data_IF_620280725412
#
_entry.id   IF_620280725412
#
_cell.length_a   1.000
_cell.length_b   1.000
_cell.length_c   1.000
_cell.angle_alpha   90.00
_cell.angle_beta   90.00
_cell.angle_gamma   90.00
#
_symmetry.space_group_name_H-M   'P 1'
#
loop_
_entity.id
_entity.type
_entity.pdbx_description
1 polymer ?
#
# COMPACT_ATOMS: atom_id res chain seq x y z
N UNK A 1 -26.04 -25.58 -34.95
CA UNK A 1 -26.45 -24.80 -33.60
C UNK A 1 -24.63 -25.11 -33.55
N UNK A 2 -24.02 -24.21 -34.22
CA UNK A 2 -22.37 -23.69 -34.41
C UNK A 2 -22.25 -23.79 -32.80
N UNK A 3 -21.09 -24.14 -32.22
CA UNK A 3 -20.15 -23.92 -31.57
C UNK A 3 -19.27 -22.25 -31.47
N UNK A 4 -19.76 -21.19 -30.79
CA UNK A 4 -19.18 -20.23 -30.48
C UNK A 4 -17.72 -20.74 -29.39
N UNK A 5 -16.28 -20.51 -30.04
CA UNK A 5 -15.27 -20.73 -29.12
C UNK A 5 -14.73 -19.50 -27.98
N UNK A 6 -14.18 -19.40 -27.20
CA UNK A 6 -13.90 -18.22 -26.02
C UNK A 6 -12.79 -17.33 -27.23
N UNK A 7 -12.36 -18.08 -28.52
CA UNK A 7 -11.37 -17.14 -29.35
C UNK A 7 -11.73 -16.34 -29.86
N UNK A 8 -12.95 -16.09 -30.65
CA UNK A 8 -13.34 -15.15 -31.24
C UNK A 8 -13.94 -13.95 -30.19
N UNK A 9 -14.43 -13.78 -29.39
CA UNK A 9 -14.59 -12.42 -28.51
C UNK A 9 -12.96 -12.00 -27.90
N UNK A 10 -11.52 -12.44 -28.55
CA UNK A 10 -11.00 -11.41 -27.91
C UNK A 10 -10.67 -10.80 -29.63
N UNK A 11 -10.65 -10.95 -30.40
CA UNK A 11 -10.22 -10.28 -31.88
C UNK A 11 -11.17 -8.90 -31.98
N UNK A 12 -12.57 -8.78 -31.48
CA UNK A 12 -13.30 -8.13 -32.06
C UNK A 12 -13.52 -6.05 -31.00
N UNK A 13 -12.24 -6.31 -30.16
CA UNK A 13 -12.19 -5.07 -29.20
C UNK A 13 -10.48 -4.25 -29.59
N UNK A 14 -10.42 -4.93 -30.72
CA UNK A 14 -8.64 -4.01 -30.98
C UNK A 14 -8.72 -3.28 -32.14
N UNK A 15 -9.69 -2.58 -31.76
CA UNK A 15 -10.48 -1.29 -32.83
C UNK A 15 -10.86 0.12 -31.83
N UNK A 16 -9.78 0.86 -32.00
CA UNK A 16 -10.33 2.50 -31.94
C UNK A 16 -10.08 2.59 -30.29
N UNK A 17 -9.10 2.88 -29.88
CA UNK A 17 -8.97 3.94 -28.75
C UNK A 17 -7.01 4.52 -29.01
N UNK A 18 -6.85 4.42 -30.09
CA UNK A 18 -5.60 5.83 -29.94
C UNK A 18 -6.05 6.77 -30.53
N UNK A 19 -6.37 7.45 -29.66
CA UNK A 19 -6.80 9.52 -29.68
C UNK A 19 -6.32 9.57 -28.82
N UNK A 20 -4.89 10.40 -27.94
CA UNK A 20 -4.50 11.53 -27.42
C UNK A 20 -4.32 11.31 -26.45
N UNK A 21 -2.82 10.84 -25.97
CA UNK A 21 -1.88 11.41 -25.04
C UNK A 21 -1.55 12.41 -25.01
N UNK A 22 -1.65 12.94 -24.12
CA UNK A 22 -2.06 14.50 -23.05
C UNK A 22 -0.84 15.29 -23.66
N UNK A 23 -0.26 16.06 -24.54
CA UNK A 23 1.16 16.98 -25.61
C UNK A 23 1.06 17.64 -24.37
N UNK A 24 0.90 18.02 -23.06
CA UNK A 24 1.29 19.15 -22.18
C UNK A 24 2.30 18.89 -21.55
N UNK A 25 3.00 17.46 -21.49
CA UNK A 25 4.41 17.50 -20.84
C UNK A 25 5.59 17.88 -21.57
N UNK A 26 5.07 18.27 -22.99
CA UNK A 26 6.74 17.88 -23.92
C UNK A 26 7.46 19.63 -24.15
N UNK A 27 6.98 20.46 -23.25
CA UNK A 27 7.48 21.95 -23.35
C UNK A 27 8.33 22.06 -22.67
N UNK A 28 8.73 21.72 -21.27
CA UNK A 28 9.55 22.32 -20.48
C UNK A 28 10.61 21.33 -19.88
N UNK A 29 11.17 20.76 -20.35
CA UNK A 29 12.29 19.73 -20.01
C UNK A 29 13.31 19.16 -21.02
N UNK A 30 14.19 19.91 -20.88
CA UNK A 30 15.43 19.16 -21.68
C UNK A 30 16.34 17.92 -21.85
N UNK A 31 15.93 17.19 -20.37
CA UNK A 31 16.37 16.36 -20.06
C UNK A 31 15.18 14.66 -19.87
N UNK A 32 14.12 15.12 -20.19
CA UNK A 32 12.86 14.21 -19.99
C UNK A 32 13.15 13.23 -18.40
N UNK A 33 13.26 14.04 -17.31
CA UNK A 33 13.85 13.72 -16.45
C UNK A 33 12.39 14.62 -15.24
N UNK A 34 11.80 13.41 -14.44
CA UNK A 34 10.68 13.56 -13.59
C UNK A 34 10.87 14.29 -12.45
N UNK A 35 10.37 15.87 -12.74
CA UNK A 35 10.92 16.66 -11.03
C UNK A 35 9.93 16.69 -9.93
N UNK A 36 10.34 15.85 -8.64
CA UNK A 36 9.75 15.36 -7.79
C UNK A 36 9.89 16.53 -6.30
N UNK A 37 8.58 16.87 -6.18
CA UNK A 37 8.64 17.55 -4.44
C UNK A 37 8.24 16.29 -3.32
N UNK A 38 8.55 15.97 -2.52
CA UNK A 38 8.68 14.99 -1.62
C UNK A 38 8.39 15.57 0.14
N UNK A 39 6.96 14.99 0.32
CA UNK A 39 6.29 15.30 1.58
C UNK A 39 6.25 14.09 2.85
N UNK A 40 7.43 14.45 3.93
CA UNK A 40 6.88 13.63 5.19
C UNK A 40 8.17 12.73 4.41
N UNK A 41 8.84 12.78 5.56
CA UNK A 41 11.16 12.33 5.15
C UNK A 41 11.17 11.45 6.57
N UNK A 42 9.89 11.32 7.33
CA UNK A 42 10.30 10.14 8.78
C UNK A 42 10.82 9.18 8.22
N UNK A 43 11.05 7.99 9.18
CA UNK A 43 11.40 6.55 8.90
C UNK A 43 11.04 5.95 7.68
N UNK A 44 9.88 5.82 7.21
CA UNK A 44 9.55 5.14 5.71
C UNK A 44 9.63 6.18 4.84
N UNK A 45 9.48 7.68 4.70
CA UNK A 45 9.55 8.34 3.38
C UNK A 45 11.27 8.15 3.47
N UNK A 46 12.06 8.65 3.99
CA UNK A 46 13.72 8.47 4.00
C UNK A 46 13.93 7.19 3.26
N UNK A 47 13.78 6.07 3.88
CA UNK A 47 13.82 4.89 3.21
C UNK A 47 12.99 4.56 1.68
N UNK A 48 11.90 5.15 1.36
CA UNK A 48 11.41 5.38 0.01
C UNK A 48 12.07 6.47 -0.77
N UNK A 49 12.31 7.70 -0.36
CA UNK A 49 13.24 8.67 -0.94
C UNK A 49 14.40 8.08 -1.50
N UNK A 50 15.32 7.91 -0.93
CA UNK A 50 16.39 6.78 -1.09
C UNK A 50 16.35 5.77 -2.50
N UNK A 51 15.65 4.68 -2.12
CA UNK A 51 14.76 3.70 -2.91
C UNK A 51 14.33 4.39 -4.05
N UNK A 52 13.65 5.55 -4.39
CA UNK A 52 13.31 6.19 -5.90
C UNK A 52 14.64 6.39 -6.52
N UNK A 53 15.33 7.29 -5.68
CA UNK A 53 16.49 7.99 -6.55
C UNK A 53 17.32 7.01 -6.96
N UNK A 54 17.48 5.59 -6.07
CA UNK A 54 18.59 4.99 -6.54
C UNK A 54 17.79 4.04 -7.67
N UNK A 55 16.32 3.45 -7.85
CA UNK A 55 15.64 2.78 -9.05
C UNK A 55 15.57 3.65 -10.23
N UNK A 56 15.31 4.71 -9.52
CA UNK A 56 15.29 6.02 -11.03
C UNK A 56 16.69 7.01 -11.83
N UNK A 57 17.56 6.78 -11.36
CA UNK A 57 18.50 7.36 -11.62
C UNK A 57 19.06 7.77 -13.14
N UNK A 58 18.83 8.97 -13.07
CA UNK A 58 19.00 9.96 -14.13
C UNK A 58 16.96 9.92 -14.92
N UNK A 59 16.40 9.65 -14.12
CA UNK A 59 14.80 9.57 -14.58
C UNK A 59 14.29 10.40 -13.89
N UNK A 60 14.55 10.65 -12.61
CA UNK A 60 14.51 11.72 -11.35
C UNK A 60 15.06 12.69 -11.00
N UNK A 61 14.50 13.88 -10.89
CA UNK A 61 15.25 14.33 -9.54
C UNK A 61 14.29 14.72 -8.66
N UNK A 62 14.69 14.99 -7.51
CA UNK A 62 14.22 15.35 -6.36
C UNK A 62 14.57 16.98 -5.65
N UNK A 63 14.23 17.89 -6.33
CA UNK A 63 13.68 19.45 -6.58
C UNK A 63 13.69 20.15 -5.11
N UNK A 64 12.92 19.15 -4.47
CA UNK A 64 11.88 19.68 -3.09
C UNK A 64 12.01 18.79 -2.46
N UNK A 65 11.98 18.82 -1.02
CA UNK A 65 11.14 18.38 0.70
C UNK A 65 10.75 19.31 1.21
N UNK A 66 9.86 18.61 2.10
CA UNK A 66 8.72 18.93 2.79
C UNK A 66 8.74 18.20 4.22
N UNK A 67 8.75 18.70 5.05
CA UNK A 67 7.99 18.21 6.68
C UNK A 67 8.03 19.32 7.44
N UNK A 68 6.99 18.81 8.38
CA UNK A 68 6.92 19.77 9.89
C UNK A 68 7.71 19.40 11.75
N UNK A 69 9.20 18.48 10.98
CA UNK A 69 10.10 18.17 11.55
C UNK A 69 11.29 18.42 11.06
N UNK A 70 12.39 19.79 11.86
CA UNK A 70 13.26 20.03 10.92
C UNK A 70 14.07 19.37 10.63
N UNK A 71 13.98 18.22 11.81
CA UNK A 71 15.41 16.99 11.99
C UNK A 71 14.82 15.87 10.53
N UNK A 72 13.73 15.86 10.33
CA UNK A 72 13.45 15.05 9.15
C UNK A 72 13.67 15.12 7.85
N UNK A 73 13.36 16.82 7.91
CA UNK A 73 13.73 17.50 6.67
C UNK A 73 15.24 17.99 6.08
N UNK A 74 16.23 17.95 7.36
CA UNK A 74 17.33 17.91 6.87
C UNK A 74 18.00 16.30 6.29
N UNK A 75 17.37 15.41 6.87
CA UNK A 75 17.69 14.03 7.06
C UNK A 75 17.23 14.04 4.68
N UNK A 76 16.12 14.52 5.22
CA UNK A 76 15.71 14.23 4.09
C UNK A 76 16.45 15.08 2.75
N UNK A 77 16.64 16.39 2.76
CA UNK A 77 17.78 16.99 1.89
C UNK A 77 19.56 16.33 1.76
N UNK A 78 19.57 15.75 2.94
CA UNK A 78 20.85 14.78 2.76
C UNK A 78 21.13 13.69 2.07
N UNK A 79 20.27 12.95 2.12
CA UNK A 79 19.47 12.06 1.39
C UNK A 79 19.48 12.75 -0.43
N UNK A 80 18.48 13.44 -0.58
CA UNK A 80 18.88 13.90 -2.00
C UNK A 80 20.29 14.32 -2.26
N UNK A 81 21.01 15.29 -1.75
CA UNK A 81 22.70 15.51 -1.77
C UNK A 81 23.24 14.51 -1.83
N UNK A 82 23.18 13.32 -1.27
CA UNK A 82 24.50 12.07 -1.13
C UNK A 82 24.06 11.21 -2.17
N UNK A 83 22.47 10.79 -2.85
CA UNK A 83 21.99 9.44 -3.43
C UNK A 83 21.81 10.30 -4.74
N UNK A 84 21.10 11.62 -4.54
CA UNK A 84 20.24 12.55 -6.05
C UNK A 84 21.61 13.12 -6.71
N UNK A 85 22.23 13.63 -6.05
CA UNK A 85 23.59 14.49 -6.39
C UNK A 85 22.96 16.03 -6.82
N UNK A 86 21.61 16.09 -5.95
CA UNK A 86 21.91 17.99 -5.89
C UNK A 86 20.95 18.14 -4.98
N UNK A 87 21.02 19.68 -4.51
CA UNK A 87 20.42 20.55 -4.01
C UNK A 87 19.00 20.91 -3.87
N UNK A 88 18.26 20.32 -2.59
CA UNK A 88 16.49 20.53 -2.97
C UNK A 88 16.69 21.71 -2.58
N UNK A 89 15.23 22.37 -2.41
CA UNK A 89 14.51 23.40 -2.14
C UNK A 89 14.12 22.42 -0.25
N UNK A 90 14.42 23.36 0.82
CA UNK A 90 13.19 22.73 1.45
C UNK A 90 11.87 23.26 2.32
N UNK A 91 11.23 23.03 2.35
CA UNK A 91 9.90 23.60 2.20
C UNK A 91 9.20 23.17 3.84
N UNK A 92 8.53 24.44 4.00
CA UNK A 92 7.61 23.90 5.83
C UNK A 92 6.15 23.78 5.47
N UNK A 93 5.45 24.22 4.28
CA UNK A 93 4.01 24.14 3.75
C UNK A 93 4.23 23.15 2.63
N UNK A 94 3.35 22.16 2.75
CA UNK A 94 3.84 21.09 1.57
C UNK A 94 2.90 22.17 0.50
N UNK A 95 1.34 23.13 0.43
CA UNK A 95 0.92 24.09 -0.41
C UNK A 95 1.93 24.89 -1.14
N UNK A 96 3.09 25.16 -0.46
CA UNK A 96 4.24 25.96 -1.65
C UNK A 96 4.96 25.09 -2.02
N UNK A 97 5.12 23.85 -1.61
CA UNK A 97 5.60 22.90 -2.58
C UNK A 97 4.87 22.46 -3.67
N UNK A 98 3.63 22.34 -3.58
CA UNK A 98 2.26 22.58 -4.88
C UNK A 98 2.37 23.56 -5.65
N UNK A 99 2.19 24.75 -5.01
CA UNK A 99 2.80 25.69 -5.45
C UNK A 99 4.16 26.24 -6.80
N UNK A 100 5.12 25.53 -6.62
CA UNK A 100 6.60 25.64 -6.85
C UNK A 100 6.34 24.57 -8.56
N UNK A 101 6.37 25.41 -9.60
CA UNK A 101 7.04 25.32 -10.90
C UNK A 101 7.94 24.33 -11.29
N UNK A 102 8.66 24.45 -10.17
CA UNK A 102 10.18 23.04 -10.73
C UNK A 102 9.29 21.91 -10.35
N UNK A 103 8.70 21.70 -9.47
CA UNK A 103 7.54 20.24 -9.56
C UNK A 103 6.59 19.46 -10.41
N UNK A 104 6.98 18.63 -10.86
CA UNK A 104 5.70 17.86 -11.48
C UNK A 104 5.23 17.00 -10.85
N UNK A 105 5.67 16.31 -9.79
CA UNK A 105 5.19 15.04 -9.53
C UNK A 105 5.53 15.30 -7.98
N UNK A 106 4.46 14.95 -6.88
CA UNK A 106 4.85 14.41 -5.59
C UNK A 106 4.17 13.15 -4.88
N UNK A 107 5.63 13.01 -3.90
CA UNK A 107 5.13 11.96 -2.92
C UNK A 107 4.78 12.11 -1.66
N UNK A 108 3.84 11.71 -1.34
CA UNK A 108 3.06 11.91 0.03
C UNK A 108 3.52 11.02 0.87
N UNK A 109 4.47 10.75 1.88
CA UNK A 109 4.98 9.99 2.83
C UNK A 109 4.55 10.46 4.31
N UNK A 110 2.98 10.64 4.31
CA UNK A 110 2.41 11.58 5.56
C UNK A 110 2.05 10.75 6.77
N UNK A 111 1.92 10.92 8.02
CA UNK A 111 1.00 9.77 8.81
C UNK A 111 -0.70 9.96 7.78
N UNK A 112 -1.35 8.82 7.88
CA UNK A 112 -2.75 8.62 7.16
C UNK A 112 -3.91 9.76 6.89
N UNK A 113 -3.85 10.18 8.54
CA UNK A 113 -5.10 11.40 8.57
C UNK A 113 -4.82 12.08 7.23
N UNK A 114 -3.80 12.49 6.94
CA UNK A 114 -2.40 13.70 6.08
C UNK A 114 -2.82 13.15 4.57
N UNK A 115 -3.53 12.18 4.42
CA UNK A 115 -2.80 11.09 2.90
C UNK A 115 -4.70 12.30 2.33
N UNK A 116 -5.39 12.15 2.67
CA UNK A 116 -6.73 13.10 1.70
C UNK A 116 -6.36 14.15 1.56
N UNK A 117 -6.58 15.50 2.37
CA UNK A 117 -5.89 16.78 2.59
C UNK A 117 -4.85 16.97 1.29
N UNK A 118 -3.73 16.57 1.54
CA UNK A 118 -2.35 16.45 1.02
C UNK A 118 -2.65 16.20 -0.46
N UNK A 119 -3.60 14.65 -0.50
CA UNK A 119 -3.74 14.56 -2.28
C UNK A 119 -4.64 15.09 -2.66
N UNK A 120 -5.65 15.96 -2.36
CA UNK A 120 -6.68 16.63 -3.19
C UNK A 120 -6.30 18.11 -3.23
N UNK A 121 -5.46 18.29 -2.77
CA UNK A 121 -4.37 19.91 -2.73
C UNK A 121 -3.79 19.37 -4.20
N UNK A 122 -3.00 18.06 -4.47
CA UNK A 122 -1.85 17.92 -5.60
C UNK A 122 -2.86 17.74 -6.28
N UNK A 123 -4.07 17.17 -6.35
CA UNK A 123 -5.11 16.54 -7.35
C UNK A 123 -5.65 18.60 -8.06
N UNK A 124 -5.60 18.82 -7.42
CA UNK A 124 -6.23 20.00 -7.77
C UNK A 124 -4.71 20.92 -8.42
N UNK A 125 -3.55 21.04 -7.89
CA UNK A 125 -2.19 21.79 -8.39
C UNK A 125 -2.09 20.36 -9.77
N UNK A 126 -2.49 20.11 -10.23
CA UNK A 126 -2.20 18.89 -11.61
C UNK A 126 -0.83 18.35 -11.30
N UNK A 127 -0.53 18.31 -9.84
CA UNK A 127 0.63 17.30 -9.96
C UNK A 127 0.54 15.99 -10.34
N UNK A 128 1.25 14.93 -10.38
CA UNK A 128 1.09 13.74 -10.43
C UNK A 128 1.58 13.10 -8.85
N UNK A 129 0.88 11.94 -8.86
CA UNK A 129 1.12 11.96 -7.51
C UNK A 129 1.44 10.59 -6.88
N UNK A 130 2.12 9.98 -5.96
CA UNK A 130 2.41 8.96 -5.36
C UNK A 130 2.07 9.18 -3.70
N UNK A 131 0.99 8.28 -3.36
CA UNK A 131 0.62 8.32 -2.11
C UNK A 131 0.50 7.01 -0.89
N UNK A 132 1.43 7.14 -0.01
CA UNK A 132 1.60 6.18 0.89
C UNK A 132 0.49 5.57 1.22
N UNK A 133 0.39 4.07 1.51
CA UNK A 133 -1.49 3.54 2.03
C UNK A 133 -1.16 3.54 3.38
N UNK A 134 -2.95 3.34 4.04
CA UNK A 134 -4.02 3.29 3.32
C UNK A 134 -4.46 5.03 2.43
N UNK A 135 -4.45 4.69 1.59
CA UNK A 135 -5.02 5.88 0.44
C UNK A 135 -5.51 7.12 1.66
N UNK A 136 -6.53 7.13 2.75
CA UNK A 136 -6.94 7.86 3.52
C UNK A 136 -7.34 7.72 4.43
N UNK A 137 -7.88 7.80 5.38
CA UNK A 137 -8.05 8.09 7.18
C UNK A 137 -9.61 7.51 7.42
N UNK A 138 -9.99 8.04 6.17
CA UNK A 138 -11.51 8.04 6.31
C UNK A 138 -12.12 6.96 5.20
N UNK A 139 -13.00 6.16 4.63
CA UNK A 139 -13.59 5.78 2.96
C UNK A 139 -13.73 6.65 2.21
N UNK A 140 -14.81 7.65 2.83
CA UNK A 140 -15.55 8.46 2.16
C UNK A 140 -14.26 9.57 1.22
N UNK A 141 -12.91 9.82 2.37
CA UNK A 141 -12.00 10.38 1.60
C UNK A 141 -11.50 9.75 0.45
N UNK A 142 -11.33 9.00 0.59
CA UNK A 142 -10.80 7.52 -0.68
C UNK A 142 -11.80 7.66 -2.14
N UNK A 143 -13.00 7.80 -1.88
CA UNK A 143 -14.10 8.25 -2.75
C UNK A 143 -13.65 9.50 -3.56
N UNK A 144 -14.16 10.28 -2.38
CA UNK A 144 -13.55 11.79 -3.04
C UNK A 144 -11.91 12.01 -4.03
N UNK A 145 -10.92 11.35 -3.43
CA UNK A 145 -10.00 11.53 -4.59
C UNK A 145 -9.87 10.80 -5.17
N UNK A 146 -10.51 9.31 -5.73
CA UNK A 146 -10.71 8.71 -6.57
C UNK A 146 -11.78 9.23 -7.81
N UNK A 147 -13.02 10.24 -7.63
CA UNK A 147 -14.02 10.89 -8.00
C UNK A 147 -13.04 12.33 -8.93
N UNK A 148 -12.37 12.61 -8.04
CA UNK A 148 -11.70 14.09 -8.55
C UNK A 148 -10.41 13.70 -9.60
N UNK A 149 -9.52 12.21 -9.22
CA UNK A 149 -8.24 11.87 -10.21
C UNK A 149 -8.97 11.09 -11.27
N UNK A 150 -10.16 11.06 -11.65
CA UNK A 150 -10.75 10.39 -12.98
C UNK A 150 -11.10 11.59 -13.81
N UNK A 151 -11.03 12.92 -13.24
CA UNK A 151 -11.56 14.11 -13.74
C UNK A 151 -10.04 14.90 -14.29
N UNK A 152 -8.90 14.09 -13.97
CA UNK A 152 -7.79 14.86 -14.37
C UNK A 152 -6.57 14.08 -15.47
N UNK A 153 -6.17 14.48 -16.08
CA UNK A 153 -4.63 13.50 -16.71
C UNK A 153 -3.63 13.17 -15.84
N UNK A 154 -4.09 13.32 -14.46
CA UNK A 154 -2.51 13.10 -13.35
C UNK A 154 -2.36 11.44 -13.38
N UNK A 155 -0.99 10.91 -13.36
CA UNK A 155 -0.81 9.98 -13.27
C UNK A 155 -0.71 9.86 -11.46
N UNK A 156 -1.04 8.40 -11.08
CA UNK A 156 -1.67 8.63 -9.46
C UNK A 156 -1.25 7.14 -9.38
N UNK A 157 -0.44 6.75 -8.12
CA UNK A 157 -0.35 5.57 -7.87
C UNK A 157 -0.32 5.52 -6.02
N UNK A 158 -0.61 4.82 -5.88
CA UNK A 158 -0.77 4.09 -4.19
C UNK A 158 0.49 2.99 -3.92
N UNK A 159 0.87 3.20 -2.55
CA UNK A 159 2.13 2.79 -2.26
C UNK A 159 1.79 1.12 -2.01
N UNK A 160 0.89 0.77 -2.63
CA UNK A 160 0.76 -1.11 -2.01
C UNK A 160 2.04 -1.95 -3.05
N UNK A 161 3.24 -1.41 -2.71
CA UNK A 161 4.05 -2.05 -3.35
C UNK A 161 4.32 -3.69 -3.48
N UNK A 162 3.16 -4.38 -2.87
CA UNK A 162 3.70 -6.31 -3.29
C UNK A 162 3.01 -6.33 -4.53
N UNK A 163 2.40 -5.21 -5.20
CA UNK A 163 1.73 -5.82 -6.69
C UNK A 163 2.84 -5.81 -7.64
N UNK A 164 4.16 -5.06 -6.97
CA UNK A 164 5.14 -5.28 -8.21
C UNK A 164 6.52 -6.12 -7.29
N UNK A 165 6.07 -6.92 -6.60
CA UNK A 165 6.82 -8.13 -6.14
C UNK A 165 6.55 -9.25 -7.20
N UNK A 166 7.91 -9.75 -7.70
CA UNK A 166 7.81 -10.76 -8.61
C UNK A 166 7.13 -12.30 -8.51
N UNK A 167 7.51 -12.14 -6.69
CA UNK A 167 6.73 -13.60 -5.93
C UNK A 167 5.05 -13.41 -6.19
N UNK A 168 4.63 -12.11 -5.93
CA UNK A 168 2.85 -12.23 -6.20
C UNK A 168 2.45 -12.38 -7.58
N UNK A 169 3.53 -11.30 -8.20
CA UNK A 169 3.03 -11.38 -9.67
C UNK A 169 2.78 -13.08 -10.30
N UNK A 170 4.06 -14.26 -10.19
CA UNK A 170 4.10 -15.37 -10.25
C UNK A 170 3.14 -15.96 -9.96
N UNK A 171 2.49 -15.69 -8.31
CA UNK A 171 1.50 -16.26 -7.52
C UNK A 171 0.40 -16.32 -8.73
N UNK A 172 -0.06 -15.03 -9.05
CA UNK A 172 -1.24 -14.47 -9.89
C UNK A 172 -1.05 -15.49 -11.07
N UNK A 173 0.01 -15.34 -12.16
CA UNK A 173 0.07 -16.75 -13.05
C UNK A 173 -0.46 -17.87 -12.44
N UNK A 174 0.34 -18.95 -11.42
CA UNK A 174 0.18 -19.73 -11.18
C UNK A 174 -1.25 -19.89 -11.10
N UNK A 175 -1.94 -19.36 -10.28
CA UNK A 175 -3.50 -19.35 -10.04
C UNK A 175 -4.18 -19.01 -11.21
N UNK A 176 -4.00 -18.01 -11.84
CA UNK A 176 -4.33 -17.86 -13.19
C UNK A 176 -4.47 -18.83 -14.32
N UNK A 177 -3.18 -19.60 -14.29
CA UNK A 177 -3.38 -20.77 -14.67
C UNK A 177 -3.85 -22.27 -14.48
N UNK A 178 -4.51 -22.20 -12.62
CA UNK A 178 -5.27 -23.08 -12.68
C UNK A 178 -4.05 -23.81 -11.60
N UNK A 179 -3.30 -24.05 -11.49
CA UNK A 179 -2.42 -24.28 -10.59
C UNK A 179 -2.65 -25.28 -9.50
N UNK A 180 -3.42 -24.76 -8.70
CA UNK A 180 -4.16 -25.03 -7.50
C UNK A 180 -5.62 -25.16 -8.06
N UNK A 181 -6.25 -25.09 -8.94
CA UNK A 181 -7.82 -25.28 -8.83
C UNK A 181 -8.54 -23.71 -8.60
N UNK A 182 -9.93 -24.04 -8.10
CA UNK A 182 -10.64 -22.77 -7.35
C UNK A 182 -10.25 -22.29 -6.01
N UNK A 183 -9.70 -20.99 -6.20
CA UNK A 183 -9.84 -20.50 -4.76
C UNK A 183 -10.53 -20.36 -3.61
N UNK A 184 -10.87 -20.95 -2.82
CA UNK A 184 -12.35 -20.89 -1.72
C UNK A 184 -11.64 -20.76 -0.68
N UNK A 185 -10.73 -20.75 -0.17
CA UNK A 185 -9.60 -19.95 1.17
C UNK A 185 -8.65 -19.48 1.31
N UNK A 186 -8.57 -18.33 1.75
CA UNK A 186 -7.58 -17.09 1.93
C UNK A 186 -7.01 -16.95 3.22
N UNK A 187 -6.10 -17.18 3.67
CA UNK A 187 -5.20 -17.23 5.08
C UNK A 187 -4.16 -16.23 4.92
N UNK A 188 -4.30 -15.21 5.24
CA UNK A 188 -3.41 -13.85 5.47
C UNK A 188 -3.38 -13.69 7.18
N UNK A 189 -2.17 -13.55 7.44
CA UNK A 189 -1.37 -12.83 8.38
C UNK A 189 -0.23 -12.24 8.69
N UNK A 190 0.00 -11.55 9.92
CA UNK A 190 0.84 -10.53 10.39
C UNK A 190 1.50 -10.62 11.65
N UNK A 191 2.05 -11.44 11.91
CA UNK A 191 2.97 -11.76 13.16
C UNK A 191 4.36 -10.92 13.49
N UNK A 192 4.63 -10.34 14.37
CA UNK A 192 5.41 -9.72 14.85
C UNK A 192 5.59 -9.75 15.84
N UNK A 193 7.36 -9.92 16.90
CA UNK A 193 7.64 -9.88 18.04
C UNK A 193 8.46 -8.68 18.51
N UNK A 194 8.41 -7.74 19.30
CA UNK A 194 8.87 -6.26 19.64
C UNK A 194 9.46 -6.53 21.38
N UNK A 195 10.57 -6.47 21.22
CA UNK A 195 11.33 -6.39 22.40
C UNK A 195 12.18 -5.44 23.03
N UNK A 196 12.12 -5.08 24.32
CA UNK A 196 13.38 -4.14 24.63
C UNK A 196 15.05 -3.74 24.11
N UNK A 197 15.42 -4.67 23.63
CA UNK A 197 16.68 -4.30 22.94
C UNK A 197 16.70 -4.49 21.57
N UNK A 198 15.36 -4.14 20.95
CA UNK A 198 15.21 -3.85 19.53
C UNK A 198 15.07 -2.62 19.01
N UNK A 199 16.55 -1.97 18.41
CA UNK A 199 16.67 -0.69 18.33
C UNK A 199 15.19 0.14 17.61
N UNK A 200 15.34 1.41 18.14
CA UNK A 200 14.42 2.11 17.51
C UNK A 200 12.60 1.92 17.47
N UNK A 201 12.56 0.78 17.82
CA UNK A 201 11.16 0.37 18.68
C UNK A 201 10.83 -0.98 19.64
N UNK A 202 11.05 -0.52 20.90
CA UNK A 202 11.11 -1.82 22.20
C UNK A 202 9.55 -2.18 22.03
N UNK A 203 8.82 -1.73 21.21
CA UNK A 203 6.89 -2.11 21.60
C UNK A 203 6.62 -1.88 19.77
N UNK A 204 5.54 -2.02 19.49
CA UNK A 204 4.76 -1.72 18.53
C UNK A 204 4.85 -0.46 18.06
N UNK A 205 5.04 0.05 17.35
CA UNK A 205 5.44 1.48 16.97
C UNK A 205 5.94 2.64 17.96
N UNK A 206 6.32 2.10 18.54
CA UNK A 206 6.92 3.08 19.25
C UNK A 206 8.37 3.56 19.33
N UNK A 207 8.53 4.24 18.17
CA UNK A 207 10.01 4.46 17.56
C UNK A 207 10.39 5.28 19.10
N UNK A 208 11.90 5.30 18.74
CA UNK A 208 12.76 6.23 19.19
C UNK A 208 12.50 7.64 19.03
N UNK A 209 12.28 8.50 19.66
CA UNK A 209 11.73 9.90 19.75
C UNK A 209 13.23 10.60 19.37
N UNK A 210 13.43 11.26 18.73
CA UNK A 210 14.88 12.53 18.96
C UNK A 210 15.23 13.24 19.51
N UNK A 211 16.61 13.08 20.31
CA UNK A 211 16.13 13.95 21.97
C UNK A 211 15.93 15.18 21.48
N UNK A 212 16.84 16.02 20.43
CA UNK A 212 16.63 17.09 20.01
C UNK A 212 14.96 17.70 19.41
N UNK A 213 13.80 17.07 20.36
CA UNK A 213 12.65 17.19 19.69
C UNK A 213 12.17 18.45 20.30
N UNK A 214 11.39 19.57 19.83
CA UNK A 214 11.00 20.78 20.57
C UNK A 214 9.46 21.10 19.83
N UNK A 215 8.75 22.00 20.35
CA UNK A 215 7.30 22.87 19.69
C UNK A 215 8.45 24.00 18.96
N UNK A 216 9.42 24.28 19.34
CA UNK A 216 9.79 25.08 18.02
C UNK A 216 10.71 24.42 17.01
N UNK A 217 11.29 23.07 16.91
CA UNK A 217 10.92 22.95 15.30
C UNK A 217 10.69 21.38 15.38
N UNK A 218 9.06 21.62 15.66
CA UNK A 218 8.25 20.31 15.22
C UNK A 218 6.81 21.75 14.87
N UNK A 219 6.55 21.54 13.78
CA UNK A 219 5.40 22.04 13.68
C UNK A 219 3.90 21.10 13.94
N UNK A 220 3.57 20.95 14.95
CA UNK A 220 2.25 19.68 15.69
C UNK A 220 1.06 20.51 14.98
N UNK A 221 1.10 22.04 14.88
CA UNK A 221 -0.26 22.39 14.55
C UNK A 221 -0.81 21.78 12.83
N UNK A 222 0.65 21.91 12.31
CA UNK A 222 0.11 21.34 10.78
C UNK A 222 0.14 20.01 10.49
N UNK A 223 0.83 19.32 11.53
CA UNK A 223 0.41 17.40 11.61
C UNK A 223 -0.83 17.01 12.18
N UNK A 224 -1.12 17.99 13.37
CA UNK A 224 -2.69 17.90 13.45
C UNK A 224 -3.46 17.87 12.24
N UNK A 225 -3.55 18.95 11.18
CA UNK A 225 -4.63 18.68 10.26
C UNK A 225 -6.04 18.96 10.59
N UNK A 226 -6.66 18.32 10.16
CA UNK A 226 -8.20 18.16 10.27
C UNK A 226 -8.26 17.27 11.97
N UNK A 227 -7.59 16.75 12.27
CA UNK A 227 -7.34 16.17 13.50
C UNK A 227 -7.57 16.82 14.58
N UNK A 228 -8.42 16.65 16.03
CA UNK A 228 -8.44 17.03 17.07
C UNK A 228 -7.73 17.68 17.59
N UNK A 229 -7.98 19.48 18.06
CA UNK A 229 -6.72 19.71 18.70
C UNK A 229 -6.16 19.74 19.72
N UNK A 230 -4.91 19.35 19.95
CA UNK A 230 -4.07 19.11 21.18
C UNK A 230 -2.63 19.66 21.55
N UNK A 231 -2.86 19.91 22.95
CA UNK A 231 -1.23 20.43 23.52
C UNK A 231 -0.51 19.53 22.39
N UNK A 232 0.55 20.57 22.26
CA UNK A 232 2.02 19.92 22.08
C UNK A 232 2.16 17.96 22.78
N UNK A 233 2.58 17.10 21.75
CA UNK A 233 2.90 15.86 22.11
C UNK A 233 4.06 15.33 20.86
N UNK A 234 5.02 15.35 21.58
CA UNK A 234 6.00 14.13 20.44
C UNK A 234 5.98 12.65 20.75
N UNK A 235 5.07 12.18 21.26
CA UNK A 235 4.68 10.76 21.57
C UNK A 235 3.79 10.43 20.48
N UNK A 236 2.63 11.69 20.30
CA UNK A 236 1.71 11.52 18.99
C UNK A 236 2.34 11.85 18.01
N UNK A 237 2.84 12.89 17.69
CA UNK A 237 3.83 12.86 16.53
C UNK A 237 4.50 11.80 15.79
N UNK A 238 5.18 11.57 16.75
CA UNK A 238 6.49 10.17 16.20
C UNK A 238 5.73 8.23 16.42
N UNK A 239 5.02 8.75 17.05
CA UNK A 239 4.25 7.33 17.51
C UNK A 239 3.00 7.41 16.73
N UNK A 240 2.45 8.42 15.80
CA UNK A 240 1.24 8.18 15.78
C UNK A 240 0.28 6.99 15.29
N UNK A 241 0.67 6.21 14.69
CA UNK A 241 -0.07 4.52 14.42
C UNK A 241 -0.32 4.30 15.48
N UNK A 242 -0.27 4.83 16.90
CA UNK A 242 -1.15 4.31 18.12
C UNK A 242 -2.21 4.49 18.15
N UNK A 243 -2.45 5.75 17.96
CA UNK A 243 -3.54 6.59 18.14
C UNK A 243 -4.65 6.95 16.86
N UNK A 244 -6.28 6.66 17.50
CA UNK A 244 -7.08 6.78 16.57
C UNK A 244 -7.14 8.35 15.83
N UNK A 245 -6.77 9.34 16.23
CA UNK A 245 -6.96 10.38 15.66
C UNK A 245 -5.69 10.24 14.02
N UNK A 246 -4.76 9.84 14.41
CA UNK A 246 -4.09 9.94 13.45
C UNK A 246 -4.23 8.35 12.03
N UNK A 247 -4.18 7.14 12.77
CA UNK A 247 -4.32 6.05 11.66
C UNK A 247 -5.73 5.08 12.65
N UNK A 248 -5.51 3.78 11.98
CA UNK A 248 -6.47 3.12 12.45
C UNK A 248 -5.84 1.61 12.72
N UNK A 249 -4.57 1.83 12.91
CA UNK A 249 -3.67 0.36 13.43
C UNK A 249 -3.15 -0.55 12.36
N UNK A 250 -2.96 -1.92 12.94
CA UNK A 250 -3.49 -2.77 12.16
C UNK A 250 -4.22 -2.70 11.39
N UNK A 251 -5.35 -2.73 11.34
CA UNK A 251 -6.34 -2.70 10.05
C UNK A 251 -6.26 -1.93 8.71
N UNK A 252 -5.63 -1.18 9.10
CA UNK A 252 -4.55 -0.15 8.07
C UNK A 252 -3.39 0.52 7.43
N UNK A 253 -2.77 -0.11 8.32
CA UNK A 253 -1.31 -0.18 8.19
C UNK A 253 -0.84 -1.48 7.73
N UNK A 254 -1.20 -2.71 8.47
CA UNK A 254 -0.89 -3.86 8.01
C UNK A 254 -1.59 -5.08 7.01
N UNK A 255 -3.19 -5.11 7.73
CA UNK A 255 -4.15 -5.77 6.84
C UNK A 255 -4.72 -5.28 5.20
N UNK A 256 -4.34 -4.36 4.40
CA UNK A 256 -4.34 -3.15 3.80
C UNK A 256 -3.65 -4.11 2.75
N UNK A 257 -2.46 -4.48 3.15
CA UNK A 257 -1.28 -5.02 2.00
C UNK A 257 -1.76 -6.26 1.82
N UNK A 258 -2.34 -7.09 2.94
CA UNK A 258 -2.55 -8.64 2.58
C UNK A 258 -4.28 -8.74 2.04
N UNK A 259 -5.29 -8.37 1.81
CA UNK A 259 -6.16 -7.35 0.77
C UNK A 259 -5.74 -7.12 -0.10
N UNK A 260 -5.45 -6.13 -0.13
CA UNK A 260 -4.53 -5.87 -1.55
C UNK A 260 -4.30 -7.15 -2.93
N UNK A 261 -3.27 -7.69 -2.14
CA UNK A 261 -2.27 -8.85 -2.86
C UNK A 261 -3.52 -9.78 -3.00
N UNK A 262 -4.54 -10.37 -2.44
CA UNK A 262 -5.63 -11.30 -2.71
C UNK A 262 -6.38 -10.59 -3.56
N UNK A 263 -7.30 -9.48 -3.93
CA UNK A 263 -7.66 -8.62 -4.66
C UNK A 263 -6.80 -8.82 -5.86
N UNK A 264 -5.44 -8.46 -5.63
CA UNK A 264 -4.85 -8.84 -6.98
C UNK A 264 -4.61 -9.97 -8.11
N UNK A 265 -4.58 -10.95 -7.13
CA UNK A 265 -4.23 -12.17 -7.57
C UNK A 265 -5.28 -12.67 -8.12
N UNK A 266 -6.60 -12.98 -7.14
CA UNK A 266 -7.67 -13.45 -7.54
C UNK A 266 -8.59 -12.97 -8.66
N UNK A 267 -8.09 -11.64 -8.78
CA UNK A 267 -9.06 -10.26 -9.52
C UNK A 267 -10.27 -9.97 -9.07
N UNK A 268 -10.56 -9.94 -7.57
CA UNK A 268 -12.29 -9.93 -7.18
C UNK A 268 -12.54 -8.55 -6.92
N UNK A 269 -13.99 -8.92 -6.72
CA UNK A 269 -14.60 -8.15 -6.21
C UNK A 269 -14.54 -7.73 -4.36
N UNK A 270 -14.65 -6.51 -4.23
CA UNK A 270 -14.59 -6.22 -3.17
C UNK A 270 -15.28 -7.34 -2.03
N UNK A 271 -15.13 -7.40 -0.52
CA UNK A 271 -15.90 -8.10 0.40
C UNK A 271 -16.94 -7.62 1.09
N UNK A 272 -18.15 -8.79 0.87
CA UNK A 272 -19.19 -7.99 1.05
C UNK A 272 -19.77 -7.74 2.56
N UNK A 273 -19.05 -8.88 3.45
CA UNK A 273 -19.32 -8.74 4.99
C UNK A 273 -17.43 -8.74 5.35
N UNK A 274 -17.60 -7.83 7.07
CA UNK A 274 -16.30 -8.23 7.73
C UNK A 274 -16.71 -8.74 8.76
N UNK A 275 -16.18 -9.27 9.89
CA UNK A 275 -16.12 -9.07 11.37
C UNK A 275 -14.61 -8.91 11.89
N UNK A 276 -14.67 -8.66 12.50
CA UNK A 276 -13.22 -8.10 13.70
C UNK A 276 -13.71 -8.08 15.13
N UNK A 277 -13.05 -9.00 15.45
CA UNK A 277 -12.01 -8.70 16.48
C UNK A 277 -10.67 -8.92 16.90
N UNK A 278 -10.31 -8.44 18.45
CA UNK A 278 -9.13 -8.27 19.04
C UNK A 278 -8.88 -7.33 20.46
N UNK A 279 -7.76 -6.75 20.57
CA UNK A 279 -7.77 -6.11 21.42
C UNK A 279 -6.18 -4.96 22.22
N UNK A 280 -5.95 -4.86 23.17
CA UNK A 280 -4.59 -4.19 24.24
C UNK A 280 -4.68 -5.99 24.87
N UNK A 281 -3.73 -6.64 24.37
CA UNK A 281 -3.19 -7.71 25.41
C UNK A 281 -1.73 -7.96 25.91
N UNK A 282 -0.98 -7.76 24.88
CA UNK A 282 0.42 -7.90 25.31
C UNK A 282 1.16 -6.17 25.82
N UNK A 283 0.89 -5.11 25.03
CA UNK A 283 1.06 -3.75 25.34
C UNK A 283 0.22 -2.80 26.28
N UNK A 284 0.06 -2.90 26.94
CA UNK A 284 -1.06 -2.07 27.87
C UNK A 284 -0.50 -0.58 28.24
N UNK A 285 -0.01 -0.19 27.37
CA UNK A 285 0.54 1.44 27.51
C UNK A 285 -0.60 2.57 27.02
N UNK A 286 -0.29 3.65 26.72
CA UNK A 286 -1.14 4.61 26.63
C UNK A 286 -1.67 4.34 24.98
N UNK A 287 -1.52 3.86 24.27
CA UNK A 287 -1.97 3.69 22.69
C UNK A 287 -3.33 3.27 22.88
N UNK A 288 -4.24 3.50 21.70
CA UNK A 288 -5.53 3.37 21.20
C UNK A 288 -5.77 2.34 20.65
N UNK A 289 -5.08 2.35 20.01
CA UNK A 289 -5.18 0.82 18.77
C UNK A 289 -4.50 -0.86 19.56
N UNK A 290 -5.84 -1.27 19.01
CA UNK A 290 -4.99 -2.97 19.09
C UNK A 290 -3.68 -3.79 19.02
N UNK A 291 -3.43 -4.04 19.74
CA UNK A 291 -2.26 -4.84 19.24
C UNK A 291 -1.95 -6.39 18.84
N UNK A 292 -3.11 -6.66 19.17
CA UNK A 292 -3.85 -8.20 18.39
C UNK A 292 -5.40 -7.49 17.38
N UNK A 293 -5.15 -8.31 16.42
CA UNK A 293 -6.70 -8.09 15.45
C UNK A 293 -6.77 -9.37 14.83
N UNK A 294 -8.08 -9.54 15.04
CA UNK A 294 -8.25 -10.92 13.72
C UNK A 294 -9.87 -10.41 12.80
N UNK A 295 -9.28 -10.91 11.47
CA UNK A 295 -10.58 -10.44 10.66
C UNK A 295 -11.28 -11.22 9.77
N UNK A 296 -12.41 -11.52 9.52
CA UNK A 296 -13.37 -12.64 8.91
C UNK A 296 -13.69 -11.79 7.39
N UNK A 297 -13.28 -12.25 6.62
CA UNK A 297 -14.36 -11.59 5.11
C UNK A 297 -14.77 -12.64 4.58
N UNK A 298 -16.03 -12.25 3.86
CA UNK A 298 -16.64 -12.94 2.95
C UNK A 298 -17.14 -12.18 1.57
N UNK A 299 -16.71 -13.23 0.53
CA UNK A 299 -16.29 -12.44 -0.80
C UNK A 299 -17.51 -12.95 -1.67
N UNK A 300 -18.22 -12.51 -2.65
CA UNK A 300 -19.04 -12.59 -3.62
C UNK A 300 -18.94 -14.12 -4.17
N UNK A 301 -17.63 -14.12 -4.50
CA UNK A 301 -17.05 -15.03 -5.76
C UNK A 301 -16.88 -16.65 -5.02
N UNK A 302 -18.14 -16.47 -3.35
CA UNK A 302 -17.91 -18.12 -2.79
C UNK A 302 -16.41 -18.51 -1.79
N UNK A 303 -15.79 -17.31 -2.10
CA UNK A 303 -14.55 -17.61 -0.97
C UNK A 303 -14.13 -16.44 0.29
N UNK A 304 -13.54 -17.21 0.77
CA UNK A 304 -13.35 -16.43 2.73
C UNK A 304 -12.15 -16.12 2.57
N UNK A 305 -11.54 -15.07 3.42
CA UNK A 305 -10.61 -14.48 3.66
C UNK A 305 -10.59 -14.79 5.30
N UNK A 306 -9.45 -14.79 5.49
CA UNK A 306 -9.31 -14.48 7.32
C UNK A 306 -7.96 -14.05 7.69
N UNK A 307 -8.17 -13.38 8.21
CA UNK A 307 -6.37 -12.03 8.85
C UNK A 307 -6.62 -12.73 10.16
N UNK A 308 -5.37 -12.86 10.74
CA UNK A 308 -5.05 -12.55 12.09
C UNK A 308 -3.69 -11.73 12.27
N UNK A 309 -3.40 -10.67 13.35
CA UNK A 309 -1.91 -10.69 13.82
C UNK A 309 -2.20 -10.41 15.09
N UNK A 310 -0.91 -10.47 15.49
CA UNK A 310 -0.35 -10.83 17.09
C UNK A 310 1.02 -9.82 16.70
N UNK A 311 1.24 -8.66 17.55
CA UNK A 311 2.49 -8.33 18.38
C UNK A 311 3.42 -8.86 19.20
N UNK A 312 3.12 -9.74 19.48
CA UNK A 312 3.76 -10.94 20.70
C UNK A 312 4.56 -11.74 20.80
N UNK A 313 4.21 -12.46 19.18
CA UNK A 313 5.20 -13.52 18.43
C UNK A 313 5.54 -13.49 17.16
N UNK A 314 6.73 -13.40 16.66
CA UNK A 314 6.57 -13.35 14.95
C UNK A 314 7.34 -14.77 14.51
N UNK A 315 6.58 -16.23 15.02
CA UNK A 315 7.08 -17.52 14.89
C UNK A 315 6.62 -17.83 12.77
N UNK A 316 4.97 -17.29 12.49
CA UNK A 316 4.73 -17.85 11.31
C UNK A 316 5.39 -16.38 10.48
N UNK A 317 6.11 -15.20 10.75
CA UNK A 317 6.10 -13.89 10.38
C UNK A 317 4.49 -13.36 10.20
N UNK A 318 5.13 -12.46 8.52
CA UNK A 318 3.69 -12.31 7.59
C UNK A 318 3.31 -12.63 6.41
N UNK A 319 2.33 -12.98 5.62
CA UNK A 319 1.91 -13.30 3.99
C UNK A 319 0.76 -14.07 4.10
N UNK A 320 0.35 -14.65 2.86
CA UNK A 320 -0.32 -15.09 2.66
C UNK A 320 -0.54 -16.69 1.94
N UNK A 321 -1.82 -17.25 2.12
CA UNK A 321 -1.66 -18.31 1.92
C UNK A 321 -2.86 -18.57 1.39
N UNK A 322 -3.27 -19.31 -0.02
CA UNK A 322 -4.34 -19.25 -1.14
C UNK A 322 -4.28 -20.99 -1.44
N UNK A 323 -5.74 -21.46 -0.97
CA UNK A 323 -5.71 -22.52 -0.72
C UNK A 323 -7.05 -22.80 -1.82
N UNK A 324 -6.80 -24.17 -2.71
CA UNK A 324 -7.58 -24.44 -3.86
C UNK A 324 -7.88 -25.80 -3.75
N UNK A 325 -8.43 -26.29 -4.79
CA UNK A 325 -9.30 -27.86 -5.15
C UNK A 325 -7.75 -28.56 -4.90
N UNK A 326 -7.07 -28.05 -5.45
CA UNK A 326 -5.53 -29.22 -5.93
C UNK A 326 -4.45 -28.65 -5.59
N UNK A 327 -4.64 -28.13 -4.76
CA UNK A 327 -3.22 -27.29 -3.73
C UNK A 327 -3.27 -26.14 -3.21
N UNK A 328 -2.23 -25.63 -2.65
CA UNK A 328 -2.00 -24.52 -2.21
C UNK A 328 -0.45 -23.55 -2.71
N UNK A 329 -0.95 -22.12 -2.93
CA UNK A 329 0.48 -21.53 -2.78
C UNK A 329 0.31 -20.55 -1.60
N UNK A 330 1.91 -20.12 -1.30
CA UNK A 330 2.04 -19.37 0.13
C UNK A 330 2.57 -18.10 -0.79
N UNK A 331 3.07 -17.37 0.28
CA UNK A 331 4.02 -16.18 0.38
C UNK A 331 4.31 -15.49 1.67
N UNK A 332 5.09 -16.08 2.07
CA UNK A 332 5.81 -15.33 3.34
C UNK A 332 7.32 -14.54 3.68
N UNK A 333 6.77 -14.09 4.05
CA UNK A 333 7.95 -12.46 4.09
C UNK A 333 8.28 -11.82 3.61
N UNK A 334 7.46 -11.93 2.20
CA UNK A 334 7.65 -11.55 0.67
C UNK A 334 8.83 -12.03 -0.06
N UNK A 335 9.61 -12.96 0.42
CA UNK A 335 10.78 -13.52 0.00
C UNK A 335 10.85 -14.97 -0.73
N UNK A 336 9.58 -15.50 -0.34
CA UNK A 336 9.47 -16.89 -0.78
C UNK A 336 8.27 -17.58 -0.60
N UNK A 337 8.09 -17.69 -2.14
CA UNK A 337 6.59 -18.58 -2.91
C UNK A 337 6.82 -20.07 -2.58
N UNK A 338 6.16 -20.58 -2.55
CA UNK A 338 5.70 -22.18 -2.11
C UNK A 338 4.35 -22.37 -2.89
N UNK A 339 4.48 -23.34 -3.50
CA UNK A 339 3.14 -23.85 -3.91
C UNK A 339 3.31 -26.08 -3.31
N UNK A 340 2.22 -26.08 -3.16
CA UNK A 340 2.29 -27.40 -2.69
C UNK A 340 0.90 -27.98 -3.42
N UNK A 341 1.21 -29.35 -4.28
CA UNK A 341 -0.10 -29.78 -4.91
C UNK A 341 -0.89 -30.77 -4.00
N UNK A 342 -2.13 -30.69 -3.75
CA UNK A 342 -3.06 -31.49 -3.27
C UNK A 342 -2.52 -32.99 -3.04
N UNK A 343 -2.07 -34.00 -2.05
CA UNK A 343 -2.39 -35.43 -1.74
C UNK A 343 -3.59 -36.17 -1.47
N UNK A 344 -3.84 -36.40 -3.09
CA UNK A 344 -5.41 -37.03 -2.99
C UNK A 344 -5.14 -39.00 -2.83
N UNK A 345 -3.85 -38.77 -2.34
CA UNK A 345 -3.63 -40.63 -2.24
C UNK A 345 -2.93 -41.04 -3.86
N UNK A 346 -2.61 -41.76 -4.16
CA UNK A 346 -2.50 -42.96 -5.50
C UNK A 346 -3.89 -42.96 -5.94
N UNK A 347 -5.00 -43.56 -5.24
CA UNK A 347 -6.33 -44.04 -5.64
C UNK A 347 -7.17 -43.11 -6.56
N UNK A 348 -6.82 -41.76 -5.55
CA UNK A 348 -8.20 -40.72 -5.93
C UNK A 348 -6.61 -39.48 -7.06
N UNK A 349 -5.82 -39.47 -6.86
CA UNK A 349 -5.03 -38.47 -7.35
C UNK A 349 -5.44 -38.88 -9.24
N UNK A 350 -6.22 -37.13 -9.19
CA UNK A 350 -6.66 -36.60 -10.42
C UNK A 350 -5.51 -36.90 -11.63
N UNK A 351 -5.64 -37.09 -13.13
CA UNK A 351 -4.71 -37.06 -14.11
C UNK A 351 -4.17 -35.90 -14.05
N UNK A 352 -4.08 -34.71 -13.79
CA UNK A 352 -3.81 -33.20 -13.65
C UNK A 352 -2.65 -33.19 -12.72
N UNK A 353 -2.73 -33.61 -11.86
CA UNK A 353 -1.72 -33.66 -10.65
C UNK A 353 -0.71 -34.64 -10.80
N UNK A 354 -0.92 -35.60 -11.68
CA UNK A 354 -0.07 -36.04 -12.02
C UNK A 354 1.65 -35.58 -12.31
N UNK A 355 2.66 -35.91 -11.59
CA UNK A 355 3.55 -35.36 -11.67
C UNK A 355 4.06 -34.07 -11.44
N UNK A 356 3.32 -33.51 -10.98
CA UNK A 356 3.31 -32.37 -9.91
C UNK A 356 4.05 -32.23 -8.63
N UNK A 357 4.97 -31.38 -9.03
CA UNK A 357 5.99 -31.31 -7.50
C UNK A 357 5.75 -30.03 -6.71
N UNK A 358 5.87 -30.42 -5.66
CA UNK A 358 6.03 -28.93 -4.67
C UNK A 358 7.18 -27.83 -4.93
N UNK A 359 7.23 -26.38 -5.48
CA UNK A 359 8.13 -25.36 -5.57
C UNK A 359 8.06 -24.37 -4.73
N UNK A 360 9.36 -24.35 -4.09
CA UNK A 360 9.88 -23.28 -3.53
C UNK A 360 10.74 -22.04 -4.89
N UNK A 361 10.24 -21.02 -4.44
CA UNK A 361 11.26 -19.58 -5.50
C UNK A 361 11.31 -19.42 -3.95
N UNK A 362 12.45 -18.31 -4.32
CA UNK A 362 13.41 -17.01 -3.27
C UNK A 362 13.42 -15.66 -4.40
N UNK A 363 12.48 -14.72 -3.26
CA UNK A 363 13.04 -13.31 -4.16
C UNK A 363 14.09 -13.00 -4.58
N UNK A 364 15.08 -12.97 -3.81
CA UNK A 364 16.54 -12.46 -4.02
C UNK A 364 17.45 -13.55 -4.72
N UNK A 365 17.28 -15.14 -4.71
CA UNK A 365 18.03 -16.01 -5.20
C UNK A 365 17.41 -16.22 -6.86
N UNK A 366 16.10 -16.56 -7.14
CA UNK A 366 15.63 -16.79 -8.56
C UNK A 366 15.58 -15.40 -9.14
N UNK A 367 15.09 -14.51 -8.91
CA UNK A 367 14.49 -12.93 -9.40
C UNK A 367 15.56 -11.74 -9.11
N UNK A 368 16.49 -12.05 -8.65
CA UNK A 368 17.51 -10.74 -8.36
C UNK A 368 17.13 -9.67 -8.38
N UNK A 369 16.01 -9.36 -7.53
CA UNK A 369 15.63 -7.92 -7.43
C UNK A 369 16.09 -7.27 -6.46
N UNK A 370 16.08 -6.06 -6.28
CA UNK A 370 15.69 -5.48 -4.80
C UNK A 370 14.45 -5.18 -4.74
N UNK A 371 14.07 -4.81 -2.83
CA UNK A 371 12.92 -4.42 -2.83
C UNK A 371 11.75 -4.32 -3.73
N UNK A 372 10.60 -4.18 -3.36
CA UNK A 372 9.76 -4.10 -4.44
C UNK A 372 9.28 -2.83 -4.57
N UNK A 373 9.52 -1.91 -3.42
CA UNK A 373 9.57 -1.01 -3.38
C UNK A 373 10.46 0.28 -4.50
N UNK A 374 11.19 -0.84 -4.42
CA UNK A 374 11.88 0.29 -6.01
C UNK A 374 11.45 0.01 -7.33
N UNK A 375 11.16 -1.22 -7.60
CA UNK A 375 10.18 -1.97 -8.94
C UNK A 375 9.00 -0.70 -8.82
N UNK A 376 8.13 -0.58 -7.50
CA UNK A 376 6.88 0.12 -7.63
C UNK A 376 6.92 1.83 -7.95
N UNK A 377 8.12 2.73 -7.63
CA UNK A 377 8.63 3.69 -8.25
C UNK A 377 9.08 3.43 -9.57
N UNK A 378 9.69 2.14 -10.00
CA UNK A 378 9.93 2.51 -11.25
C UNK A 378 8.58 2.25 -12.52
N UNK A 379 7.46 1.45 -12.04
CA UNK A 379 6.52 1.84 -12.57
C UNK A 379 5.68 2.94 -12.33
N UNK A 380 5.90 4.13 -11.51
CA UNK A 380 5.23 4.96 -11.38
C UNK A 380 5.53 6.40 -12.15
N UNK A 381 7.28 5.85 -12.12
CA UNK A 381 8.02 7.26 -13.19
C UNK A 381 7.91 6.87 -14.22
N UNK A 382 7.79 5.37 -14.72
CA UNK A 382 7.37 4.92 -16.42
C UNK A 382 6.36 5.41 -16.71
N UNK A 383 4.77 5.44 -15.90
CA UNK A 383 3.68 5.68 -15.99
C UNK A 383 3.50 7.35 -16.55
N UNK A 384 4.43 7.67 -15.59
CA UNK A 384 4.25 9.28 -15.56
C UNK A 384 5.24 9.61 -17.25
N UNK A 385 6.10 8.99 -17.74
CA UNK A 385 6.71 9.33 -18.56
C UNK A 385 5.42 8.37 -19.70
N UNK A 386 4.73 7.99 -19.88
CA UNK A 386 3.66 7.28 -20.43
C UNK A 386 3.86 6.19 -21.20
N UNK A 387 5.19 5.23 -20.76
CA UNK A 387 5.47 3.86 -21.30
C UNK A 387 4.72 3.09 -20.36
N UNK A 388 4.08 3.27 -19.50
CA UNK A 388 3.50 2.04 -18.61
C UNK A 388 1.79 2.85 -18.15
N UNK A 389 1.10 2.18 -17.71
CA UNK A 389 -0.01 2.31 -17.05
C UNK A 389 0.80 1.63 -15.25
N UNK A 390 0.14 2.66 -14.50
CA UNK A 390 0.18 3.00 -13.20
C UNK A 390 -0.41 1.51 -12.64
N UNK A 391 0.32 0.73 -11.64
CA UNK A 391 -0.40 -0.69 -11.41
C UNK A 391 -1.16 0.08 -10.16
N UNK A 392 -0.82 0.89 -9.61
CA UNK A 392 -1.71 1.21 -8.17
C UNK A 392 -2.28 2.60 -8.43
N UNK A 393 -3.35 2.43 -9.10
CA UNK A 393 -3.68 4.19 -9.05
C UNK A 393 -4.99 4.63 -7.80
N UNK A 394 -5.01 5.49 -7.07
CA UNK A 394 -6.22 5.72 -6.52
C UNK A 394 -7.33 4.59 -6.42
N UNK A 395 -7.98 4.36 -7.49
CA UNK A 395 -9.08 3.56 -7.46
C UNK A 395 -8.60 2.19 -6.98
N UNK A 396 -7.24 1.46 -7.31
CA UNK A 396 -7.07 0.33 -6.69
C UNK A 396 -6.25 0.77 -5.33
N UNK A 397 -5.50 1.82 -4.59
CA UNK A 397 -5.74 2.14 -3.24
C UNK A 397 -6.93 1.74 -2.45
N UNK A 398 -7.85 2.39 -2.78
CA UNK A 398 -9.25 2.38 -2.69
C UNK A 398 -10.14 1.44 -2.10
N UNK A 399 -10.04 0.73 -3.20
CA UNK A 399 -10.47 -1.13 -2.79
C UNK A 399 -9.60 -1.65 -1.93
N UNK A 400 -8.29 -1.03 -1.94
CA UNK A 400 -7.46 -1.89 -0.94
C UNK A 400 -7.92 -1.64 0.54
N UNK A 401 -8.31 -0.46 0.46
CA UNK A 401 -8.44 0.80 1.72
C UNK A 401 -9.66 0.30 2.58
N UNK A 402 -10.81 -0.18 1.85
CA UNK A 402 -11.93 -0.67 2.49
C UNK A 402 -12.16 -1.75 3.16
N UNK A 403 -11.71 -2.97 2.62
CA UNK A 403 -11.11 -4.28 3.74
C UNK A 403 -11.00 -3.59 4.84
N UNK A 404 -9.55 -2.94 5.10
CA UNK A 404 -9.20 -2.06 6.40
C UNK A 404 -10.32 -1.46 7.51
N UNK A 405 -10.97 -0.67 6.49
CA UNK A 405 -12.09 0.06 7.05
C UNK A 405 -12.96 -0.58 7.42
N UNK A 406 -13.77 -1.81 7.12
CA UNK A 406 -14.51 -2.82 7.16
C UNK A 406 -14.01 -3.33 8.83
N UNK A 407 -12.77 -3.68 9.08
CA UNK A 407 -12.42 -4.51 9.94
C UNK A 407 -12.11 -3.20 11.53
N UNK A 408 -11.21 -2.02 10.83
CA UNK A 408 -11.38 -0.70 11.77
C UNK A 408 -13.38 -0.67 12.64
N UNK A 409 -14.19 -0.81 11.78
CA UNK A 409 -15.50 -0.21 11.92
C UNK A 409 -16.38 -1.32 12.75
N UNK A 410 -15.68 -2.72 12.35
CA UNK A 410 -16.54 -4.03 12.98
C UNK A 410 -15.64 -3.82 14.65
N UNK A 411 -14.12 -4.21 14.54
CA UNK A 411 -13.67 -4.57 15.77
C UNK A 411 -14.21 -2.92 16.62
N UNK A 412 -14.56 -1.28 16.77
CA UNK A 412 -14.66 -0.68 17.24
C UNK A 412 -16.30 -0.64 17.88
N UNK A 413 -17.02 -0.79 17.15
CA UNK A 413 -18.46 -1.12 17.33
C UNK A 413 -18.88 -2.44 17.83
N UNK A 414 -17.72 -3.62 17.69
CA UNK A 414 -18.33 -5.06 18.49
C UNK A 414 -19.38 -5.53 17.35
N UNK A 415 -19.62 -5.20 16.27
CA UNK A 415 -20.83 -5.29 15.41
C UNK A 415 -20.09 -6.02 13.78
N UNK A 416 -21.08 -7.19 13.45
CA UNK A 416 -20.65 -6.77 11.71
C UNK A 416 -20.76 -5.91 10.57
N UNK A 417 -19.88 -5.67 10.02
CA UNK A 417 -20.13 -4.47 8.77
C UNK A 417 -20.73 -5.09 7.34
N UNK A 418 -21.35 -4.07 6.72
CA UNK A 418 -21.71 -5.09 5.20
C UNK A 418 -21.54 -4.34 4.76
N UNK A 419 -20.65 -4.23 3.32
CA UNK A 419 -20.31 -3.15 2.73
C UNK A 419 -21.72 -2.64 1.48
N UNK A 420 -22.20 -1.93 1.17
CA UNK A 420 -23.11 -1.34 0.20
C UNK A 420 -22.00 -0.72 -0.95
N UNK A 421 -22.14 -1.20 -1.98
CA UNK A 421 -21.11 -0.86 -3.29
C UNK A 421 -22.01 0.20 -3.54
N UNK A 422 -23.40 -0.11 -3.95
CA UNK A 422 -24.07 1.03 -4.83
C UNK A 422 -24.02 2.29 -4.18
N UNK A 423 -24.44 2.58 -2.75
CA UNK A 423 -23.88 3.74 -1.97
C UNK A 423 -22.94 3.92 -1.47
N UNK A 424 -21.68 3.06 -1.64
CA UNK A 424 -20.32 3.63 -1.60
C UNK A 424 -20.19 4.17 0.38
N UNK A 425 -20.94 2.67 1.06
CA UNK A 425 -20.98 2.82 2.74
C UNK A 425 -20.80 1.43 3.28
N UNK A 426 -21.45 1.65 4.71
CA UNK A 426 -20.86 0.69 5.61
C UNK A 426 -21.94 0.56 6.08
N UNK A 427 -22.94 -0.84 6.33
CA UNK A 427 -24.27 -0.95 7.03
C UNK A 427 -23.83 -1.50 8.17
N UNK A 428 -24.27 -1.68 9.53
CA UNK A 428 -23.83 -2.28 10.30
C UNK A 428 -24.95 -2.83 11.22
N UNK A 429 -24.67 -4.21 11.39
CA UNK A 429 -25.68 -5.23 11.25
C UNK A 429 -25.59 -5.76 13.18
#
# INVERSE_FOLDING_TARGET
MSDVTRRSFVQTSAGVAAAAAPAFLQAQNTNNQVRVGWIGVGGRGAYCLKAMLEANKGNVVATAGCDTYAGALNNGKDIIQTVGGNTPKTIHDYNDLLADKDVDAVVIMTPEHLHYPMTMAALRAKKHIYVEKPLSHLIEEGFELVDLAAKTNVVTQVGTQNRSNKLYQTAKEMIGEGKIGDVHYVRAFWYRNFTEKQAGAPRPWRYTIPADTTPANTDFNRFLGDAPKRPYSKERYFQWRNYWDYSSGISTDLLVHQTDISNFILSNPLPTQCQASGGIYRWPDDREVPDCLSAIYEYPNKFHLNYSSYFGNKYFDYGEQFLGDFGMIEVIGRKKLRYFPEDFGAALNPERLKGLKPLELDYIKDFQQPDATHAHFVNWVRAIQGKEKAIAPLSVGQEAAIPGHMATQSYRRGTKVTWDAANRKFIYG
#
